data_IF_664560421606
#
_entry.id   IF_664560421606
#
_cell.length_a   1.000
_cell.length_b   1.000
_cell.length_c   1.000
_cell.angle_alpha   90.00
_cell.angle_beta   90.00
_cell.angle_gamma   90.00
#
_symmetry.space_group_name_H-M   'P 1'
#
loop_
_entity.id
_entity.type
_entity.pdbx_description
1 polymer ?
#
# COMPACT_ATOMS: atom_id res chain seq x y z
N UNK A 1 17.02 0.90 -0.61
CA UNK A 1 17.08 2.05 0.47
C UNK A 1 15.74 2.46 0.68
N UNK A 2 15.41 2.59 2.09
CA UNK A 2 13.96 3.39 2.26
C UNK A 2 14.06 5.16 1.82
N UNK A 3 15.57 5.66 2.39
CA UNK A 3 15.08 7.46 1.40
C UNK A 3 14.92 7.35 0.74
N UNK A 4 15.89 6.49 -0.63
CA UNK A 4 15.90 6.69 -1.61
C UNK A 4 14.46 6.01 -2.23
N UNK A 5 13.79 5.04 -2.04
CA UNK A 5 12.33 4.62 -2.22
C UNK A 5 11.62 5.65 -1.90
N UNK A 6 11.17 6.50 -0.61
CA UNK A 6 10.81 8.01 -0.57
C UNK A 6 10.92 8.72 -1.83
N UNK A 7 12.15 8.87 -1.88
CA UNK A 7 12.14 9.99 -3.36
C UNK A 7 11.41 9.83 -4.71
N UNK A 8 11.12 8.50 -4.79
CA UNK A 8 10.03 7.84 -5.66
C UNK A 8 8.53 8.28 -5.78
N UNK A 9 8.41 9.12 -4.59
CA UNK A 9 7.24 9.14 -4.01
C UNK A 9 7.19 10.57 -3.79
N UNK A 10 8.25 11.43 -4.06
CA UNK A 10 7.99 12.96 -3.60
C UNK A 10 6.99 13.26 -4.94
N UNK A 11 7.49 13.12 -6.01
CA UNK A 11 6.57 13.32 -7.44
C UNK A 11 5.57 12.63 -7.92
N UNK A 12 5.26 11.87 -6.99
CA UNK A 12 4.27 10.49 -7.78
C UNK A 12 2.69 10.55 -7.34
N UNK A 13 1.44 10.63 -7.80
CA UNK A 13 0.10 10.69 -7.53
C UNK A 13 0.47 10.13 -6.34
N UNK A 14 -0.68 11.37 -5.13
CA UNK A 14 -0.68 10.27 -4.05
C UNK A 14 -1.74 9.62 -3.67
N UNK A 15 -2.62 8.84 -5.19
CA UNK A 15 -2.97 7.23 -5.05
C UNK A 15 -1.58 6.27 -5.37
N UNK A 16 -0.52 6.61 -5.52
CA UNK A 16 0.47 5.14 -5.83
C UNK A 16 0.91 5.64 -4.43
N UNK A 17 1.38 6.47 -3.49
CA UNK A 17 1.78 6.49 -2.18
C UNK A 17 0.91 5.76 -1.44
N UNK A 18 -0.45 6.00 -1.79
CA UNK A 18 -1.28 5.30 -0.96
C UNK A 18 -1.40 3.69 -1.24
N UNK A 19 -1.50 3.61 -2.71
CA UNK A 19 -1.59 1.84 -3.00
C UNK A 19 -0.14 1.05 -1.91
N UNK A 20 0.98 2.09 -2.13
CA UNK A 20 2.22 1.51 -1.96
C UNK A 20 2.26 1.51 -0.28
N UNK A 21 1.71 2.38 0.25
CA UNK A 21 1.50 2.12 1.85
C UNK A 21 0.64 1.00 2.56
N UNK A 22 -0.63 0.82 1.59
CA UNK A 22 -1.29 -0.02 1.71
C UNK A 22 -0.68 -1.58 1.63
N UNK A 23 0.01 -1.99 0.56
CA UNK A 23 1.00 -3.07 0.22
C UNK A 23 1.96 -3.04 1.45
N UNK A 24 2.49 -2.37 1.85
CA UNK A 24 3.75 -1.66 2.82
C UNK A 24 3.08 -2.43 4.62
N UNK A 25 2.27 -1.90 4.68
CA UNK A 25 1.27 -2.47 5.70
C UNK A 25 1.08 -3.68 6.04
N UNK A 26 -0.07 -4.00 4.80
CA UNK A 26 0.05 -5.52 4.51
C UNK A 26 0.89 -6.49 4.79
N UNK A 27 1.99 -6.54 3.96
CA UNK A 27 3.71 -7.01 4.21
C UNK A 27 3.79 -7.15 5.82
N UNK A 28 3.79 -6.05 6.46
CA UNK A 28 4.39 -5.86 7.76
C UNK A 28 2.93 -6.58 8.85
N UNK A 29 1.53 -6.79 8.31
CA UNK A 29 0.67 -7.04 9.45
C UNK A 29 0.78 -8.56 9.15
N UNK A 30 1.30 -8.74 7.99
CA UNK A 30 0.69 -10.58 7.38
C UNK A 30 2.03 -11.71 7.65
N UNK A 31 3.00 -10.91 7.31
CA UNK A 31 4.60 -11.36 7.35
C UNK A 31 5.49 -11.14 7.89
N UNK A 32 6.72 -11.61 8.64
CA UNK A 32 7.46 -10.97 9.85
C UNK A 32 8.64 -9.92 9.10
N UNK A 33 7.98 -9.15 7.76
CA UNK A 33 8.95 -8.35 7.35
C UNK A 33 9.23 -6.85 8.20
N UNK A 34 10.08 -6.40 8.24
CA UNK A 34 10.06 -5.41 9.16
C UNK A 34 10.29 -4.08 8.40
N UNK A 35 8.81 -3.53 8.09
CA UNK A 35 8.53 -2.41 7.46
C UNK A 35 9.03 -1.17 8.53
N UNK A 36 9.96 -0.24 8.51
CA UNK A 36 10.13 1.05 9.01
C UNK A 36 9.00 2.31 9.10
N UNK A 37 8.56 2.25 10.26
CA UNK A 37 7.45 2.88 11.09
C UNK A 37 7.16 4.84 10.16
N UNK A 38 8.98 4.59 9.70
CA UNK A 38 8.98 6.69 9.63
C UNK A 38 8.44 6.67 7.91
N UNK A 39 8.52 5.04 7.29
CA UNK A 39 8.48 5.00 5.51
C UNK A 39 6.68 5.15 6.05
N UNK A 40 5.96 4.01 7.02
CA UNK A 40 4.85 3.95 6.28
C UNK A 40 3.86 5.37 6.93
N UNK A 41 4.29 5.92 8.06
CA UNK A 41 3.71 7.51 8.11
C UNK A 41 3.75 8.04 7.13
N UNK A 42 4.84 8.29 6.21
CA UNK A 42 5.38 9.28 5.30
C UNK A 42 4.35 8.67 4.23
N UNK A 43 4.08 7.48 3.77
CA UNK A 43 2.96 7.50 2.81
C UNK A 43 1.88 7.54 3.01
N UNK A 44 1.25 7.57 4.65
CA UNK A 44 0.05 7.90 5.19
C UNK A 44 -0.43 9.28 5.20
N UNK A 45 0.89 10.10 5.18
CA UNK A 45 0.51 11.23 5.11
C UNK A 45 -0.03 11.92 3.87
N UNK A 46 -0.16 11.03 2.66
CA UNK A 46 -0.69 11.55 1.21
C UNK A 46 -1.77 10.85 1.15
N UNK A 47 -2.27 10.54 2.10
CA UNK A 47 -4.04 9.28 2.04
C UNK A 47 -4.74 10.77 1.71
N UNK A 48 -5.85 10.95 0.96
CA UNK A 48 -6.55 12.11 0.80
C UNK A 48 -8.09 11.03 0.69
N UNK A 49 -8.06 10.52 -0.61
CA UNK A 49 -9.33 10.44 -1.57
C UNK A 49 -9.41 8.64 -1.47
N UNK A 50 -10.97 7.86 -1.32
CA UNK A 50 -10.60 6.22 -1.72
C UNK A 50 -10.05 6.46 -3.23
N UNK A 51 -9.34 5.22 -3.34
CA UNK A 51 -8.66 4.53 -4.70
C UNK A 51 -8.73 2.96 -4.66
N UNK A 52 -8.45 2.72 -5.58
CA UNK A 52 -8.86 1.03 -6.19
C UNK A 52 -7.55 0.82 -6.38
N UNK A 53 -6.63 -0.01 -5.82
CA UNK A 53 -5.63 -0.90 -6.18
C UNK A 53 -5.49 -1.22 -7.54
N UNK A 54 -6.56 -1.80 -8.43
CA UNK A 54 -6.56 -1.85 -9.60
C UNK A 54 -7.36 -1.31 -10.38
N UNK A 55 -7.44 -0.57 -11.85
CA UNK A 55 -8.42 -0.02 -12.23
C UNK A 55 -9.17 -1.18 -13.42
N UNK A 56 -10.16 -2.18 -12.41
CA UNK A 56 -11.48 -2.92 -12.77
C UNK A 56 -12.39 -2.58 -12.44
N UNK A 57 -14.03 -3.86 -12.61
CA UNK A 57 -15.07 -3.75 -12.29
C UNK A 57 -15.04 -5.06 -10.89
N UNK A 58 -14.22 -5.49 -10.60
CA UNK A 58 -13.93 -6.75 -9.78
C UNK A 58 -14.38 -6.06 -8.58
N UNK A 59 -15.19 -7.11 -7.39
CA UNK A 59 -15.52 -6.50 -5.92
C UNK A 59 -14.49 -5.83 -5.37
N UNK A 60 -14.38 -5.18 -4.20
CA UNK A 60 -13.23 -5.51 -3.47
C UNK A 60 -13.59 -4.68 -2.03
N UNK A 61 -12.92 -5.46 -0.96
CA UNK A 61 -12.82 -5.24 0.07
C UNK A 61 -12.39 -3.73 0.69
N UNK A 62 -12.92 -2.74 1.32
CA UNK A 62 -12.38 -1.25 1.90
C UNK A 62 -11.68 -1.40 2.91
N UNK A 63 -10.12 -1.22 2.73
CA UNK A 63 -9.05 -0.84 3.81
C UNK A 63 -9.29 0.76 3.97
N UNK A 64 -10.28 0.93 5.55
CA UNK A 64 -10.69 2.12 6.04
C UNK A 64 -9.64 2.82 6.04
N UNK A 65 -8.28 2.11 7.10
CA UNK A 65 -7.30 2.88 7.42
C UNK A 65 -6.48 3.67 6.13
N UNK A 66 -6.27 2.94 5.22
CA UNK A 66 -5.68 3.55 4.00
C UNK A 66 -6.50 4.14 2.72
N UNK A 67 -7.96 4.08 3.07
CA UNK A 67 -8.71 4.41 2.18
C UNK A 67 -8.46 3.56 0.64
N UNK A 68 -8.46 2.61 0.88
CA UNK A 68 -8.10 1.58 -0.63
C UNK A 68 -9.26 0.50 -0.88
N UNK A 69 -9.31 0.51 -1.94
CA UNK A 69 -10.48 -0.48 -2.60
C UNK A 69 -9.24 -1.81 -2.62
N UNK A 70 -8.99 -2.88 -2.42
CA UNK A 70 -8.50 -3.95 -2.45
C UNK A 70 -9.22 -5.22 -3.37
N UNK A 71 -9.54 -4.72 -4.52
CA UNK A 71 -9.88 -5.73 -5.41
C UNK A 71 -9.41 -7.06 -6.22
N UNK A 72 -8.13 -6.83 -5.71
CA UNK A 72 -7.41 -8.22 -5.93
C UNK A 72 -6.77 -9.09 -5.00
N UNK A 73 -7.29 -8.64 -3.77
CA UNK A 73 -6.87 -9.63 -2.35
C UNK A 73 -5.54 -9.82 -1.93
N UNK A 74 -5.11 -9.94 -0.72
CA UNK A 74 -4.73 -9.56 0.06
C UNK A 74 -3.08 -11.20 -0.21
N UNK A 75 -3.92 -12.23 -0.40
CA UNK A 75 -3.17 -13.63 -0.68
C UNK A 75 -2.57 -13.35 -1.83
N UNK A 76 -3.11 -12.69 -3.20
CA UNK A 76 -2.41 -12.50 -3.48
C UNK A 76 -1.42 -11.34 -4.02
N UNK A 77 -1.68 -10.79 -3.33
CA UNK A 77 -0.82 -9.13 -3.32
C UNK A 77 0.45 -9.91 -2.56
N UNK A 78 0.70 -10.69 -1.90
CA UNK A 78 1.62 -11.74 -1.26
C UNK A 78 2.20 -12.82 -1.27
N UNK A 79 1.97 -13.09 -2.61
CA UNK A 79 1.60 -14.65 -3.52
C UNK A 79 3.53 -14.69 -3.50
N UNK A 80 3.75 -13.71 -3.53
CA UNK A 80 5.47 -13.50 -4.14
C UNK A 80 6.36 -13.80 -3.05
N UNK A 81 5.58 -13.52 -1.77
CA UNK A 81 6.55 -13.63 -0.54
C UNK A 81 6.20 -14.81 0.34
N UNK A 82 5.72 -15.46 -0.14
CA UNK A 82 5.22 -17.08 0.59
C UNK A 82 6.22 -18.35 -0.60
N UNK A 83 6.93 -17.74 -1.17
CA UNK A 83 7.96 -18.85 -2.30
C UNK A 83 8.70 -19.19 -1.67
#
# INVERSE_FOLDING_TARGET
NWDEFLKYFEKAPKSLSQKAGYILNLMKKETNYKVSNHIIKQLKSKVKCPVKLENNSKPSIYSREWKVQDNIGKKIILAWWYQ
#
